data_IF_954083873084
#
_entry.id   IF_954083873084
#
_cell.length_a   1.000
_cell.length_b   1.000
_cell.length_c   1.000
_cell.angle_alpha   90.00
_cell.angle_beta   90.00
_cell.angle_gamma   90.00
#
_symmetry.space_group_name_H-M   'P 1'
#
loop_
_entity.id
_entity.type
_entity.pdbx_description
1 polymer ?
#
# COMPACT_ATOMS: atom_id res chain seq x y z
N UNK A 1 -13.08 7.01 -26.45
CA UNK A 1 -11.90 6.35 -25.90
C UNK A 1 -12.35 5.43 -24.97
N UNK A 2 -13.07 6.40 -24.00
CA UNK A 2 -13.31 5.10 -22.95
C UNK A 2 -14.00 3.45 -23.55
N UNK A 3 -15.31 4.51 -24.83
CA UNK A 3 -15.61 3.39 -25.46
C UNK A 3 -14.99 2.13 -25.99
N UNK A 4 -13.51 1.99 -26.31
CA UNK A 4 -12.82 1.07 -26.82
C UNK A 4 -12.54 0.23 -25.38
N UNK A 5 -11.87 0.55 -23.92
CA UNK A 5 -12.26 -0.24 -22.37
C UNK A 5 -13.08 -0.83 -22.34
N UNK A 6 -14.64 -0.07 -22.29
CA UNK A 6 -15.82 -0.52 -21.87
C UNK A 6 -16.51 -1.50 -23.21
N UNK A 7 -16.36 -1.74 -24.37
CA UNK A 7 -16.20 -2.62 -25.25
C UNK A 7 -15.63 -4.28 -25.08
N UNK A 8 -14.23 -3.90 -24.29
CA UNK A 8 -13.91 -5.23 -23.66
C UNK A 8 -14.56 -6.10 -23.11
N UNK A 9 -14.71 -7.31 -23.46
CA UNK A 9 -15.80 -8.60 -22.60
C UNK A 9 -15.24 -8.86 -21.29
N UNK A 10 -16.17 -8.71 -20.47
CA UNK A 10 -15.88 -9.00 -19.06
C UNK A 10 -15.02 -9.56 -18.55
N UNK A 11 -13.88 -9.19 -17.22
CA UNK A 11 -12.58 -9.66 -17.38
C UNK A 11 -12.68 -11.09 -16.69
N UNK A 12 -13.57 -12.24 -15.75
CA UNK A 12 -14.25 -13.66 -16.14
C UNK A 12 -14.24 -13.84 -17.39
N UNK A 13 -14.51 -13.90 -18.24
CA UNK A 13 -14.71 -14.22 -19.57
C UNK A 13 -13.14 -14.18 -20.25
N UNK A 14 -12.58 -12.99 -20.08
CA UNK A 14 -11.41 -12.98 -21.22
C UNK A 14 -10.23 -13.90 -19.94
N UNK A 15 -10.58 -14.10 -18.45
CA UNK A 15 -9.64 -15.09 -17.91
C UNK A 15 -10.04 -16.66 -18.29
N UNK A 16 -11.53 -16.95 -19.09
CA UNK A 16 -12.23 -17.96 -18.88
C UNK A 16 -11.48 -18.55 -20.44
N UNK A 17 -11.54 -17.69 -21.40
CA UNK A 17 -11.10 -17.64 -22.83
C UNK A 17 -9.06 -18.20 -22.91
N UNK A 18 -8.71 -17.20 -21.66
CA UNK A 18 -7.03 -17.92 -21.78
C UNK A 18 -6.70 -18.51 -20.76
N UNK A 19 -8.32 -19.58 -20.43
CA UNK A 19 -7.80 -20.59 -19.49
C UNK A 19 -7.07 -20.09 -17.79
N UNK A 20 -7.19 -19.28 -17.43
CA UNK A 20 -6.52 -18.30 -16.18
C UNK A 20 -6.86 -19.01 -14.95
N UNK A 21 -6.72 -19.88 -14.31
CA UNK A 21 -7.27 -19.89 -12.92
C UNK A 21 -6.17 -18.80 -11.59
N UNK A 22 -6.78 -18.40 -10.47
CA UNK A 22 -6.14 -17.47 -9.64
C UNK A 22 -5.50 -18.89 -8.62
N UNK A 23 -4.20 -18.27 -9.03
CA UNK A 23 -2.90 -19.43 -8.20
C UNK A 23 -2.72 -18.62 -6.63
N UNK A 24 -2.63 -19.97 -5.54
CA UNK A 24 -2.59 -19.49 -4.05
C UNK A 24 -0.89 -19.11 -3.99
N UNK A 25 0.04 -19.52 -4.86
CA UNK A 25 1.34 -19.17 -3.91
C UNK A 25 1.44 -17.94 -4.94
N UNK A 26 0.30 -16.60 -5.21
CA UNK A 26 0.65 -16.22 -5.83
C UNK A 26 -0.21 -14.86 -4.94
N UNK A 27 -0.74 -15.50 -3.84
CA UNK A 27 -1.48 -15.20 -2.89
C UNK A 27 -2.93 -14.24 -3.90
N UNK A 28 -3.56 -14.51 -4.78
CA UNK A 28 -4.50 -13.84 -6.12
C UNK A 28 -5.79 -13.96 -5.71
N UNK A 29 -6.30 -12.99 -5.36
CA UNK A 29 -7.66 -12.89 -5.15
C UNK A 29 -8.36 -11.60 -5.97
N UNK A 30 -9.00 -12.09 -7.03
CA UNK A 30 -9.83 -11.52 -7.91
C UNK A 30 -10.91 -10.42 -7.92
N UNK A 31 -11.07 -9.20 -8.13
CA UNK A 31 -12.20 -8.56 -8.30
C UNK A 31 -12.63 -8.62 -9.49
N UNK A 32 -14.05 -9.05 -9.73
CA UNK A 32 -14.52 -8.69 -10.70
C UNK A 32 -15.92 -7.96 -10.70
N UNK A 33 -16.22 -7.08 -9.57
CA UNK A 33 -17.11 -6.29 -9.47
C UNK A 33 -16.80 -4.79 -10.30
N UNK A 34 -17.48 -4.53 -11.02
CA UNK A 34 -16.72 -3.30 -11.75
C UNK A 34 -17.71 -2.30 -10.43
N UNK A 35 -18.11 -1.77 -10.25
CA UNK A 35 -18.77 -1.17 -9.55
C UNK A 35 -17.69 -1.04 -8.43
N UNK A 36 -17.33 -1.78 -7.72
CA UNK A 36 -16.31 -2.11 -6.54
C UNK A 36 -14.69 -1.25 -6.96
N UNK A 37 -14.53 -1.81 -8.04
CA UNK A 37 -13.27 -1.39 -8.74
C UNK A 37 -13.46 -0.08 -8.91
N UNK A 38 -14.59 0.30 -9.47
CA UNK A 38 -14.50 2.04 -10.19
C UNK A 38 -14.34 2.80 -8.73
N UNK A 39 -15.52 2.16 -7.69
CA UNK A 39 -15.13 2.94 -6.48
C UNK A 39 -13.76 3.19 -5.88
N UNK A 40 -12.79 2.29 -6.03
CA UNK A 40 -11.46 2.38 -5.49
C UNK A 40 -11.08 3.00 -6.16
N UNK A 41 -11.03 3.20 -7.47
CA UNK A 41 -10.45 3.95 -9.06
C UNK A 41 -10.63 5.00 -8.49
N UNK A 42 -11.54 5.91 -8.26
CA UNK A 42 -12.66 7.23 -7.84
C UNK A 42 -11.97 7.45 -6.32
N UNK A 43 -11.64 6.42 -5.66
CA UNK A 43 -10.76 7.37 -4.15
C UNK A 43 -9.60 7.29 -4.47
N UNK A 44 -8.98 7.27 -5.75
CA UNK A 44 -7.43 8.13 -6.23
C UNK A 44 -7.14 9.37 -5.85
N UNK A 45 -6.76 10.38 -5.00
CA UNK A 45 -7.16 11.74 -5.23
C UNK A 45 -6.36 12.06 -6.30
N UNK A 46 -6.87 13.05 -7.73
CA UNK A 46 -6.52 14.02 -8.24
C UNK A 46 -6.48 13.01 -9.87
N UNK A 47 -6.95 11.78 -9.83
CA UNK A 47 -6.91 10.82 -10.57
C UNK A 47 -6.41 11.61 -11.65
N UNK A 48 -7.18 12.38 -12.73
CA UNK A 48 -7.21 12.65 -14.15
C UNK A 48 -6.12 13.61 -14.22
N UNK A 49 -5.26 13.84 -13.23
CA UNK A 49 -4.13 14.84 -13.65
C UNK A 49 -2.38 14.10 -13.16
N UNK A 50 -2.58 13.02 -12.37
CA UNK A 50 -1.11 11.84 -11.99
C UNK A 50 -1.49 10.71 -12.68
N UNK A 51 -0.20 10.42 -12.59
CA UNK A 51 -0.03 8.65 -13.35
C UNK A 51 -0.47 7.91 -12.26
N UNK A 52 -0.53 6.88 -12.56
CA UNK A 52 -1.29 5.86 -11.17
C UNK A 52 -0.19 4.45 -11.96
N UNK A 53 0.90 4.31 -10.63
CA UNK A 53 1.22 3.12 -10.49
C UNK A 53 0.20 1.20 -9.68
N UNK A 54 -0.40 0.97 -10.41
CA UNK A 54 -0.74 -0.31 -10.21
C UNK A 54 -0.12 -1.63 -9.48
N UNK A 55 -0.07 -2.20 -8.41
CA UNK A 55 0.70 -3.47 -7.94
C UNK A 55 -0.19 -4.77 -8.16
N UNK A 56 0.04 -5.43 -8.69
CA UNK A 56 -0.69 -6.65 -9.34
C UNK A 56 -2.04 -6.66 -9.54
N UNK A 57 -2.05 -6.39 -11.09
CA UNK A 57 -3.03 -6.11 -11.90
C UNK A 57 -3.95 -7.17 -11.81
N UNK A 58 -3.45 -8.86 -11.80
CA UNK A 58 -4.16 -9.41 -12.08
C UNK A 58 -4.28 -9.89 -13.68
N UNK A 59 -6.32 -10.09 -13.42
CA UNK A 59 -6.69 -9.87 -14.83
C UNK A 59 -7.25 -8.44 -15.19
N UNK A 60 -6.96 -7.21 -14.70
CA UNK A 60 -6.96 -5.95 -15.41
C UNK A 60 -8.57 -5.87 -14.60
N UNK A 61 -8.71 -5.82 -13.66
CA UNK A 61 -10.21 -5.06 -13.60
C UNK A 61 -10.10 -3.86 -12.76
N UNK A 62 -9.00 -3.92 -11.78
CA UNK A 62 -8.81 -2.25 -11.43
C UNK A 62 -7.82 -1.32 -12.31
N UNK A 63 -7.45 -2.19 -13.07
CA UNK A 63 -6.85 -1.59 -14.37
C UNK A 63 -7.54 -0.57 -15.21
N UNK A 64 -8.52 -1.84 -15.49
CA UNK A 64 -10.20 -1.02 -16.40
C UNK A 64 -10.29 0.26 -15.54
N UNK A 65 -10.72 -0.10 -14.53
CA UNK A 65 -11.37 1.03 -13.69
C UNK A 65 -10.45 2.25 -13.47
N UNK A 66 -9.14 1.61 -13.45
CA UNK A 66 -8.59 3.26 -13.43
C UNK A 66 -8.63 4.10 -14.64
N UNK A 67 -8.16 3.69 -15.64
CA UNK A 67 -8.20 3.89 -16.90
C UNK A 67 -9.48 4.83 -17.11
N UNK A 68 -10.55 4.22 -17.09
CA UNK A 68 -11.87 4.86 -17.11
C UNK A 68 -12.45 6.00 -16.34
N UNK A 69 -11.69 5.93 -14.98
CA UNK A 69 -11.45 7.12 -13.67
C UNK A 69 -10.56 8.37 -14.87
N UNK A 70 -10.46 7.92 -15.78
CA UNK A 70 -9.54 8.84 -16.36
C UNK A 70 -7.90 9.12 -16.01
N UNK A 71 -7.54 8.43 -15.21
CA UNK A 71 -5.78 8.37 -15.21
C UNK A 71 -5.56 8.44 -16.37
N UNK A 72 -4.24 9.57 -16.58
CA UNK A 72 -3.61 9.91 -17.67
C UNK A 72 -2.74 8.90 -18.60
N UNK A 73 -2.47 8.39 -17.21
CA UNK A 73 -1.51 6.93 -17.70
C UNK A 73 -1.06 5.98 -16.30
N UNK A 74 -1.60 4.76 -16.87
CA UNK A 74 -1.63 3.36 -15.76
C UNK A 74 -0.20 2.65 -16.19
N UNK A 75 0.50 2.87 -14.74
CA UNK A 75 2.29 1.60 -15.13
C UNK A 75 1.53 0.48 -14.42
N UNK A 76 1.17 -1.05 -14.46
CA UNK A 76 1.05 -2.02 -13.92
C UNK A 76 2.27 -2.78 -13.83
N UNK A 77 2.22 -3.24 -12.57
CA UNK A 77 3.52 -4.29 -12.24
C UNK A 77 2.90 -5.82 -11.78
N UNK A 78 3.23 -6.72 -12.93
CA UNK A 78 2.57 -7.62 -12.11
C UNK A 78 3.48 -8.58 -12.31
N UNK A 79 3.73 -9.86 -11.38
CA UNK A 79 4.63 -10.76 -11.01
C UNK A 79 4.08 -12.09 -11.99
N UNK A 80 2.53 -12.48 -11.84
CA UNK A 80 2.08 -13.38 -12.62
C UNK A 80 2.39 -13.05 -14.45
N UNK A 81 3.24 -13.51 -15.14
CA UNK A 81 3.38 -13.37 -16.25
C UNK A 81 1.99 -14.42 -17.37
N UNK A 82 1.79 -14.99 -16.75
CA UNK A 82 0.37 -16.13 -17.40
C UNK A 82 -0.59 -15.24 -17.38
N UNK A 83 -0.85 -13.54 -16.66
CA UNK A 83 -1.78 -12.70 -17.03
C UNK A 83 -1.81 -11.73 -18.15
N UNK A 84 -0.78 -12.39 -19.16
CA UNK A 84 -0.53 -11.40 -20.36
C UNK A 84 -1.27 -11.10 -21.29
N UNK A 85 -2.12 -12.56 -21.70
CA UNK A 85 -2.97 -12.46 -22.81
C UNK A 85 -4.09 -11.68 -22.70
N UNK A 86 -4.74 -11.34 -21.46
CA UNK A 86 -5.99 -10.51 -20.46
C UNK A 86 -5.04 -8.96 -21.17
N UNK A 87 -4.03 -9.02 -19.85
CA UNK A 87 -3.17 -6.94 -19.81
C UNK A 87 -3.20 -7.24 -21.01
N UNK A 88 -2.44 -7.59 -22.03
CA UNK A 88 -2.03 -6.91 -23.69
C UNK A 88 -3.46 -6.62 -24.20
N UNK A 89 -4.40 -7.28 -24.41
CA UNK A 89 -5.75 -6.84 -24.93
C UNK A 89 -5.86 -5.21 -24.04
N UNK A 90 -6.20 -5.39 -22.98
CA UNK A 90 -6.21 -4.20 -22.34
C UNK A 90 -5.27 -2.63 -22.67
N UNK A 91 -4.09 -3.03 -23.34
CA UNK A 91 -3.22 -2.29 -23.71
C UNK A 91 -3.38 -2.32 -24.35
N UNK A 92 -3.70 -2.79 -26.28
CA UNK A 92 -4.05 -2.45 -27.32
C UNK A 92 -5.96 -1.48 -27.68
N UNK A 93 -6.53 -1.57 -26.24
CA UNK A 93 -7.60 -0.90 -26.34
C UNK A 93 -7.63 0.50 -25.61
N UNK A 94 -6.11 0.88 -25.23
CA UNK A 94 -5.79 2.12 -24.28
C UNK A 94 -4.97 3.30 -25.12
N UNK A 95 -4.50 3.30 -26.20
CA UNK A 95 -3.74 3.71 -27.20
C UNK A 95 -2.66 4.63 -26.38
N UNK A 96 -1.98 3.89 -25.65
CA UNK A 96 -0.57 4.12 -25.00
C UNK A 96 -0.75 4.42 -23.45
N UNK A 97 -2.17 4.55 -22.78
CA UNK A 97 -2.05 4.62 -21.31
C UNK A 97 -1.86 4.27 -20.59
N UNK A 98 -1.62 2.87 -21.13
CA UNK A 98 -1.10 1.47 -20.00
C UNK A 98 -0.24 1.26 -20.88
N UNK A 99 1.27 0.72 -19.45
CA UNK A 99 1.81 0.25 -19.67
C UNK A 99 1.89 -0.85 -18.20
N UNK A 100 2.66 -2.01 -18.85
CA UNK A 100 2.63 -3.49 -18.01
C UNK A 100 3.90 -4.22 -17.90
N UNK A 101 4.63 -4.19 -16.57
CA UNK A 101 5.85 -4.52 -16.46
C UNK A 101 5.86 -6.10 -15.59
N UNK A 102 6.43 -6.60 -16.51
CA UNK A 102 6.54 -8.36 -15.82
C UNK A 102 7.33 -8.31 -15.14
N UNK A 103 7.42 -8.19 -13.56
CA UNK A 103 8.49 -8.00 -12.90
C UNK A 103 8.03 -8.54 -11.07
N UNK A 104 8.28 -8.53 -10.63
CA UNK A 104 8.26 -8.35 -8.70
C UNK A 104 8.34 -7.03 -8.15
N UNK A 105 6.93 -6.69 -7.93
CA UNK A 105 7.38 -4.85 -7.21
C UNK A 105 8.41 -4.75 -6.25
N UNK A 106 8.95 -5.91 -5.68
CA UNK A 106 9.97 -5.66 -4.33
C UNK A 106 10.94 -5.39 -4.90
N UNK A 107 11.47 -5.68 -6.34
CA UNK A 107 12.88 -5.12 -7.18
C UNK A 107 12.15 -4.21 -8.32
N UNK A 108 11.63 -3.91 -8.74
CA UNK A 108 11.53 -2.36 -9.50
C UNK A 108 11.25 -0.92 -8.82
N UNK A 109 12.74 -0.33 -9.62
CA UNK A 109 12.60 0.96 -9.05
C UNK A 109 11.95 2.02 -9.84
N UNK A 110 10.80 2.74 -8.63
CA UNK A 110 10.20 3.19 -9.51
C UNK A 110 10.42 4.84 -9.91
N UNK A 111 11.72 4.91 -9.86
CA UNK A 111 12.60 6.20 -10.61
C UNK A 111 13.06 5.92 -11.81
N UNK A 112 13.18 4.43 -12.54
CA UNK A 112 13.53 4.16 -13.49
C UNK A 112 11.98 4.41 -14.49
N UNK A 113 10.58 4.54 -13.92
CA UNK A 113 9.61 4.75 -14.59
C UNK A 113 9.10 5.35 -15.38
N UNK A 114 10.18 6.70 -15.71
CA UNK A 114 10.11 7.84 -16.25
C UNK A 114 8.42 8.94 -15.59
N UNK A 115 8.03 8.70 -14.95
CA UNK A 115 7.22 9.72 -14.27
C UNK A 115 7.70 10.01 -13.13
N UNK A 116 7.31 11.83 -12.60
CA UNK A 116 6.90 12.26 -11.34
C UNK A 116 6.07 12.73 -11.15
N UNK A 117 6.00 12.09 -9.50
CA UNK A 117 4.56 12.68 -9.07
C UNK A 117 3.36 11.42 -9.30
N UNK A 118 3.36 10.43 -8.79
CA UNK A 118 2.26 9.49 -9.23
C UNK A 118 1.32 9.19 -7.96
N UNK A 119 0.29 8.70 -8.07
CA UNK A 119 -0.41 7.77 -7.01
C UNK A 119 0.20 6.40 -7.35
N UNK A 120 -0.02 5.27 -6.20
CA UNK A 120 0.00 3.95 -5.85
C UNK A 120 -1.72 3.46 -5.79
N UNK A 121 -1.88 2.19 -6.42
CA UNK A 121 -3.37 1.88 -6.55
C UNK A 121 -2.94 0.31 -6.32
N UNK A 122 -3.44 -0.27 -5.27
CA UNK A 122 -3.39 -1.81 -5.48
C UNK A 122 -4.30 -2.41 -4.15
N UNK A 123 -4.99 -3.77 -5.35
CA UNK A 123 -5.59 -5.02 -4.23
C UNK A 123 -4.24 -5.62 -4.26
N UNK A 124 -3.66 -5.38 -2.85
CA UNK A 124 -1.97 -6.09 -2.47
C UNK A 124 -2.40 -7.47 -2.56
N UNK A 125 -1.79 -8.01 -2.80
CA UNK A 125 -1.63 -9.37 -1.95
C UNK A 125 -1.07 -9.73 -0.82
N UNK A 126 -1.82 -10.32 0.25
CA UNK A 126 -1.80 -10.49 1.68
C UNK A 126 -0.10 -10.80 2.59
N UNK A 127 0.22 -11.40 1.52
CA UNK A 127 1.57 -11.83 1.66
C UNK A 127 2.91 -11.30 1.57
N UNK A 128 2.86 -10.19 0.81
CA UNK A 128 3.75 -9.18 0.61
C UNK A 128 3.42 -7.85 0.75
N UNK A 129 1.82 -7.51 0.93
CA UNK A 129 1.36 -5.89 1.03
C UNK A 129 1.64 -4.74 2.00
N UNK A 130 2.23 -5.65 3.54
CA UNK A 130 2.89 -5.19 4.42
C UNK A 130 4.54 -4.34 4.44
N UNK A 131 5.15 -5.38 3.47
CA UNK A 131 6.45 -4.78 2.71
C UNK A 131 6.60 -4.06 2.11
N UNK A 132 5.67 -4.12 1.02
CA UNK A 132 5.58 -2.90 -0.24
C UNK A 132 5.10 -1.55 0.60
N UNK A 133 3.67 -1.66 1.28
CA UNK A 133 3.51 -0.74 1.97
C UNK A 133 4.84 0.39 2.74
N UNK A 134 5.40 -0.22 3.39
CA UNK A 134 6.65 -0.06 4.21
C UNK A 134 7.80 0.81 3.45
N UNK A 135 7.78 -0.11 2.85
CA UNK A 135 8.94 0.78 1.36
C UNK A 135 8.58 2.18 1.06
N UNK A 136 6.52 1.97 0.50
CA UNK A 136 6.92 3.00 -0.10
C UNK A 136 6.48 4.46 1.13
N UNK A 137 6.72 4.10 2.16
CA UNK A 137 6.46 5.47 3.41
C UNK A 137 7.61 5.19 3.76
N UNK A 138 8.70 4.83 3.38
CA UNK A 138 10.21 4.93 3.59
C UNK A 138 10.41 5.75 2.56
N UNK A 139 10.42 5.40 1.03
CA UNK A 139 10.67 6.11 0.00
C UNK A 139 9.91 7.62 -0.53
N UNK A 140 8.33 7.78 0.77
CA UNK A 140 8.62 8.77 1.00
C UNK A 140 8.80 9.78 1.53
N UNK A 141 8.70 9.46 2.64
CA UNK A 141 9.73 10.00 3.91
C UNK A 141 11.54 10.81 3.10
N UNK A 142 11.68 9.76 2.58
CA UNK A 142 13.16 9.87 1.57
C UNK A 142 13.07 11.15 0.84
N UNK A 143 11.93 11.73 -0.12
CA UNK A 143 11.62 12.88 -0.69
C UNK A 143 11.17 12.35 -2.23
N UNK A 144 10.73 11.04 -2.67
CA UNK A 144 10.00 10.43 -3.56
C UNK A 144 8.59 11.06 -3.49
N UNK A 145 8.20 11.47 -4.53
CA UNK A 145 7.06 12.11 -5.11
C UNK A 145 5.71 11.25 -4.98
N UNK A 146 5.66 10.80 -3.98
CA UNK A 146 4.53 9.97 -3.92
C UNK A 146 3.29 10.99 -3.76
N UNK A 147 1.94 11.31 -4.63
CA UNK A 147 1.56 11.56 -4.34
C UNK A 147 0.21 11.20 -3.23
N UNK A 148 -0.27 9.89 -3.17
CA UNK A 148 -0.98 9.03 -2.47
C UNK A 148 -0.95 7.96 -3.45
N UNK A 149 -1.50 6.91 -1.94
CA UNK A 149 -1.60 5.57 -2.20
C UNK A 149 -2.68 5.17 -1.68
N UNK A 150 -3.52 4.24 -2.57
CA UNK A 150 -5.30 3.92 -2.37
C UNK A 150 -4.91 2.45 -2.09
N UNK A 151 -4.56 1.92 -1.27
CA UNK A 151 -4.65 0.56 -1.20
C UNK A 151 -5.77 -0.47 -0.50
N UNK A 152 -5.72 -1.43 -1.02
CA UNK A 152 -6.56 -2.60 -0.40
C UNK A 152 -5.40 -3.41 0.06
N UNK A 153 -5.86 -3.97 1.53
CA UNK A 153 -5.65 -4.50 2.60
C UNK A 153 -5.97 -5.60 3.52
N UNK A 154 -6.40 -6.66 3.95
CA UNK A 154 -7.03 -7.58 5.09
C UNK A 154 -7.19 -6.41 6.08
N UNK A 155 -8.62 -6.08 6.64
CA UNK A 155 -9.22 -5.51 7.63
C UNK A 155 -8.19 -5.03 8.59
N UNK A 156 -7.50 -6.39 9.24
CA UNK A 156 -6.98 -5.89 10.62
C UNK A 156 -5.27 -5.40 9.87
N UNK A 157 -5.01 -5.22 8.81
CA UNK A 157 -3.47 -4.71 8.34
C UNK A 157 -4.12 -3.15 8.36
N UNK A 158 -5.22 -2.75 7.32
CA UNK A 158 -5.98 -1.66 7.15
C UNK A 158 -5.40 -0.94 8.68
N UNK A 159 -6.46 -1.24 9.74
CA UNK A 159 -6.08 -1.05 11.09
C UNK A 159 -5.27 -0.60 12.01
N UNK A 160 -4.19 -1.41 11.61
CA UNK A 160 -2.54 -1.23 11.88
C UNK A 160 -2.20 -0.10 11.56
N UNK A 161 -2.09 0.42 10.16
CA UNK A 161 -1.95 1.51 9.61
C UNK A 161 -2.37 2.70 10.10
N UNK A 162 -3.62 2.39 10.29
CA UNK A 162 -4.63 3.50 11.03
C UNK A 162 -4.23 3.74 12.32
N UNK A 163 -3.90 3.22 13.46
CA UNK A 163 -3.93 2.90 14.79
C UNK A 163 -3.04 3.81 15.34
N UNK A 164 -3.47 4.35 16.53
CA UNK A 164 -2.97 5.52 17.15
C UNK A 164 -2.33 5.37 18.39
N UNK A 165 -1.65 5.96 19.13
CA UNK A 165 -1.55 5.10 20.67
C UNK A 165 -2.82 4.99 21.64
N UNK A 166 -3.00 3.81 21.91
CA UNK A 166 -4.32 3.18 22.94
C UNK A 166 -4.83 2.72 22.21
N UNK A 167 -4.78 2.55 20.49
CA UNK A 167 -5.63 1.02 20.28
C UNK A 167 -5.12 -0.20 20.27
N UNK A 168 -5.92 -1.15 20.53
CA UNK A 168 -5.47 -2.16 19.63
C UNK A 168 -4.69 -2.87 19.01
N UNK A 169 -4.84 -2.66 18.06
CA UNK A 169 -3.66 -2.56 17.04
C UNK A 169 -2.40 -1.78 16.68
N UNK A 170 -2.59 -0.83 17.32
CA UNK A 170 -1.55 0.27 17.29
C UNK A 170 0.05 -0.99 17.53
N UNK A 171 1.20 -0.18 16.40
CA UNK A 171 2.32 -0.89 16.32
C UNK A 171 2.82 -0.32 15.28
N UNK A 172 4.37 -1.38 14.82
CA UNK A 172 5.06 -0.13 14.45
C UNK A 172 4.77 0.21 13.25
N UNK A 173 3.77 -0.43 12.23
CA UNK A 173 2.89 0.44 11.40
C UNK A 173 2.09 1.71 11.11
N UNK A 174 1.48 1.40 12.71
CA UNK A 174 1.07 2.85 13.12
C UNK A 174 2.15 3.95 13.46
N UNK A 175 2.87 3.45 13.86
CA UNK A 175 3.81 4.76 14.07
C UNK A 175 4.89 5.29 13.09
N UNK A 176 4.73 4.38 12.14
CA UNK A 176 5.43 4.55 10.62
C UNK A 176 5.07 5.71 9.87
N UNK A 177 3.29 5.14 9.60
CA UNK A 177 2.21 5.79 8.69
C UNK A 177 2.03 7.29 9.68
N UNK A 178 1.81 7.31 10.84
CA UNK A 178 1.63 8.52 11.57
C UNK A 178 2.92 9.54 11.20
N UNK A 179 3.82 9.03 11.26
CA UNK A 179 5.15 10.15 11.13
C UNK A 179 5.26 10.41 9.97
N UNK A 180 4.66 10.03 8.64
CA UNK A 180 5.03 9.93 7.13
C UNK A 180 3.46 11.00 6.33
N UNK A 181 3.10 10.17 6.95
CA UNK A 181 1.39 10.21 6.21
C UNK A 181 -0.17 10.23 7.19
N UNK A 182 -1.27 11.19 6.33
CA UNK A 182 -2.15 11.16 7.06
C UNK A 182 -2.71 10.14 6.54
N UNK A 183 -3.30 9.07 6.92
CA UNK A 183 -4.21 8.18 6.89
C UNK A 183 -5.52 7.74 7.36
N UNK A 184 -6.00 6.92 6.85
CA UNK A 184 -7.33 6.59 7.07
C UNK A 184 -8.06 5.35 6.42
N UNK A 185 -9.27 4.84 7.02
CA UNK A 185 -10.47 3.86 6.09
C UNK A 185 -11.03 4.22 5.41
N UNK A 186 -11.17 3.92 4.37
CA UNK A 186 -11.84 4.44 3.40
C UNK A 186 -13.46 4.11 3.56
N UNK A 187 -13.20 2.47 3.20
CA UNK A 187 -14.58 1.49 3.21
C UNK A 187 -13.93 0.10 3.76
N UNK A 188 -14.64 -0.42 4.19
CA UNK A 188 -14.45 -2.36 4.66
C UNK A 188 -15.06 -2.88 2.95
N UNK A 189 -14.69 -3.83 2.44
CA UNK A 189 -14.77 -4.53 1.55
C UNK A 189 -15.37 -6.18 1.76
N UNK A 190 -16.61 -6.78 1.50
CA UNK A 190 -16.61 -8.02 2.39
C UNK A 190 -15.85 -8.86 0.99
N UNK A 191 -15.32 -10.26 2.03
CA UNK A 191 -15.14 -11.30 1.17
C UNK A 191 -15.58 -11.94 -0.01
N UNK A 192 -16.90 -11.79 0.12
CA UNK A 192 -17.86 -12.47 -0.80
C UNK A 192 -17.31 -11.80 -2.44
N UNK A 193 -16.34 -10.77 -2.32
CA UNK A 193 -16.39 -9.82 -3.22
C UNK A 193 -15.07 -10.28 -4.47
N UNK A 194 -14.58 -11.39 -3.62
CA UNK A 194 -13.41 -11.90 -4.47
C UNK A 194 -13.37 -13.22 -5.14
N UNK A 195 -12.79 -13.68 -5.74
CA UNK A 195 -12.76 -14.97 -6.41
C UNK A 195 -10.98 -15.22 -6.89
N UNK A 196 -10.87 -16.26 -5.86
CA UNK A 196 -11.52 -16.99 -4.52
C UNK A 196 -11.52 -16.04 -3.30
N UNK A 197 -12.72 -16.73 -2.88
CA UNK A 197 -13.22 -15.52 -1.14
C UNK A 197 -11.84 -15.80 -0.18
N UNK A 198 -11.15 -14.83 -0.10
CA UNK A 198 -10.49 -15.07 1.02
C UNK A 198 -11.42 -14.75 1.89
N UNK A 199 -10.32 -15.51 3.43
CA UNK A 199 -11.15 -16.12 4.91
C UNK A 199 -11.67 -14.69 6.06
N UNK A 200 -10.62 -13.65 5.23
CA UNK A 200 -11.02 -12.08 6.03
C UNK A 200 -11.45 -11.09 4.87
N UNK A 201 -12.36 -10.43 5.97
CA UNK A 201 -12.73 -8.94 5.17
C UNK A 201 -11.27 -8.14 4.83
N UNK A 202 -11.56 -7.37 3.73
CA UNK A 202 -10.49 -6.29 3.36
C UNK A 202 -10.83 -4.71 3.64
N UNK A 203 -10.09 -4.69 3.77
CA UNK A 203 -11.02 -2.75 3.76
C UNK A 203 -9.67 -1.94 2.69
N UNK A 204 -10.62 -0.80 2.54
CA UNK A 204 -9.54 0.11 1.09
C UNK A 204 -8.97 1.08 2.25
N UNK A 205 -7.55 1.60 2.04
CA UNK A 205 -7.14 2.62 2.87
C UNK A 205 -6.73 3.70 2.16
N UNK A 206 -7.16 4.95 2.53
CA UNK A 206 -6.50 5.96 1.92
C UNK A 206 -5.31 6.83 2.65
N UNK A 207 -4.05 7.26 2.23
CA UNK A 207 -2.69 7.40 2.88
C UNK A 207 -2.03 8.43 1.98
N UNK A 208 -1.92 9.83 2.41
CA UNK A 208 -1.49 11.02 1.39
C UNK A 208 0.17 10.89 2.51
N UNK A 209 0.99 10.91 1.97
CA UNK A 209 2.31 11.52 2.49
C UNK A 209 2.61 13.35 2.39
N UNK A 210 2.57 13.60 3.88
CA UNK A 210 2.48 14.23 4.62
C UNK A 210 4.00 14.89 4.92
N UNK A 211 4.07 16.78 3.99
CA UNK A 211 5.39 16.93 3.77
C UNK A 211 5.35 17.81 5.13
N UNK A 212 4.52 17.86 5.75
CA UNK A 212 5.02 18.52 7.17
C UNK A 212 5.64 17.65 8.07
N UNK A 213 5.13 16.28 8.29
CA UNK A 213 5.61 15.24 9.28
C UNK A 213 6.56 14.76 8.87
N UNK A 214 7.14 14.91 7.12
CA UNK A 214 7.96 14.17 6.84
C UNK A 214 9.67 15.08 7.17
N UNK A 215 8.82 16.27 7.05
CA UNK A 215 10.25 17.64 7.45
C UNK A 215 10.46 17.19 9.08
N UNK A 216 9.51 16.61 9.90
CA UNK A 216 10.05 16.70 11.19
C UNK A 216 10.99 15.26 11.44
N UNK A 217 11.17 14.13 10.60
CA UNK A 217 11.82 13.03 10.53
C UNK A 217 13.13 13.58 10.62
N UNK A 218 14.07 13.25 11.40
CA UNK A 218 15.92 13.51 11.27
C UNK A 218 16.43 12.42 10.03
N UNK A 219 15.89 11.03 10.89
CA UNK A 219 16.54 10.06 9.85
C UNK A 219 15.04 8.88 9.80
N UNK A 220 14.63 8.49 8.70
CA UNK A 220 13.90 7.60 9.01
C UNK A 220 14.11 6.26 9.00
N UNK A 221 15.27 5.99 8.73
CA UNK A 221 15.79 4.33 8.81
C UNK A 221 16.34 4.29 9.87
N UNK A 222 16.68 4.79 11.55
CA UNK A 222 16.92 4.77 12.44
C UNK A 222 15.70 5.05 13.16
N UNK A 223 14.69 5.75 12.66
CA UNK A 223 12.99 5.30 13.51
C UNK A 223 12.70 3.81 12.60
N UNK A 224 13.19 3.49 11.48
CA UNK A 224 12.64 1.67 11.53
C UNK A 224 13.31 0.62 12.05
N UNK A 225 14.58 1.22 12.05
CA UNK A 225 15.61 0.02 13.21
C UNK A 225 15.00 0.09 15.18
N UNK A 226 14.62 1.38 15.50
CA UNK A 226 13.89 1.30 16.68
C UNK A 226 12.82 0.92 17.44
N UNK A 227 11.84 1.24 16.10
CA UNK A 227 10.23 0.67 16.19
C UNK A 227 10.38 -0.46 15.81
N UNK A 228 11.45 -1.49 14.76
CA UNK A 228 11.55 -2.49 14.88
C UNK A 228 11.95 -3.75 15.85
N UNK A 229 13.49 -2.87 16.36
CA UNK A 229 13.76 -3.61 18.14
C UNK A 229 12.51 -3.70 18.89
N UNK A 230 11.28 -2.38 19.53
CA UNK A 230 10.80 -2.11 20.31
C UNK A 230 9.38 -3.00 20.33
N UNK A 231 9.03 -3.31 18.65
CA UNK A 231 7.94 -3.92 18.55
C UNK A 231 8.07 -5.13 18.90
N UNK A 232 9.27 -5.81 18.02
CA UNK A 232 10.20 -7.01 18.44
C UNK A 232 9.98 -7.18 19.66
N UNK A 233 9.70 -6.92 20.80
CA UNK A 233 9.58 -7.66 21.89
C UNK A 233 8.34 -6.86 22.80
N UNK A 234 7.26 -6.58 22.04
CA UNK A 234 6.03 -5.83 22.41
C UNK A 234 5.27 -6.08 23.85
N UNK A 235 5.41 -6.96 24.88
CA UNK A 235 5.32 -7.09 26.06
C UNK A 235 6.14 -7.09 27.33
N UNK A 236 7.39 -7.00 26.94
CA UNK A 236 8.53 -6.04 27.36
C UNK A 236 8.42 -4.22 27.43
N UNK A 237 8.76 -3.67 29.16
CA UNK A 237 9.34 -2.38 29.42
C UNK A 237 10.42 -2.22 28.91
N UNK A 238 10.67 -0.67 28.19
CA UNK A 238 11.30 -0.45 27.25
C UNK A 238 12.78 -0.59 27.87
N UNK A 239 13.06 0.09 28.81
CA UNK A 239 14.15 -0.36 29.52
C UNK A 239 15.35 -1.72 29.52
N UNK A 240 14.21 -3.00 29.28
CA UNK A 240 14.46 -4.30 29.48
C UNK A 240 14.94 -4.51 28.01
N UNK A 241 14.72 -3.68 26.86
CA UNK A 241 14.99 -4.15 25.60
C UNK A 241 16.24 -3.07 25.28
N UNK A 242 16.20 -1.97 25.67
CA UNK A 242 17.37 -0.96 25.35
C UNK A 242 17.98 -0.63 27.23
N UNK A 243 18.29 -0.87 27.78
CA UNK A 243 19.36 -0.63 28.99
C UNK A 243 20.42 0.38 29.08
N UNK A 244 20.68 0.33 29.86
CA UNK A 244 21.40 2.13 30.18
C UNK A 244 21.14 3.12 29.69
N UNK A 245 19.89 2.94 28.81
CA UNK A 245 19.20 4.91 28.85
C UNK A 245 18.86 5.70 30.36
N UNK A 246 18.75 7.00 29.90
CA UNK A 246 18.46 7.78 30.95
C UNK A 246 17.09 8.05 30.14
N UNK A 247 16.25 7.32 30.20
CA UNK A 247 14.48 7.83 30.49
C UNK A 247 14.13 9.34 30.42
N UNK A 248 14.36 9.75 31.72
CA UNK A 248 13.44 11.01 32.02
C UNK A 248 14.25 11.90 31.30
N UNK A 249 14.80 11.65 30.19
CA UNK A 249 15.50 12.50 29.61
C UNK A 249 14.33 12.53 28.81
N UNK A 250 13.73 11.75 28.08
CA UNK A 250 12.44 11.45 26.98
C UNK A 250 11.17 11.83 27.92
N UNK A 251 11.02 12.58 28.83
CA UNK A 251 9.45 12.16 29.47
C UNK A 251 9.37 10.77 30.15
N UNK A 252 10.40 9.90 30.33
CA UNK A 252 9.62 8.37 30.48
C UNK A 252 10.24 7.68 31.70
N UNK A 253 9.86 7.19 31.98
CA UNK A 253 10.26 5.98 33.45
C UNK A 253 11.10 4.31 32.78
N UNK A 254 10.68 4.20 31.46
CA UNK A 254 11.31 2.82 30.92
C UNK A 254 10.65 1.65 31.24
N UNK A 255 9.63 1.93 32.19
CA UNK A 255 8.56 1.16 32.47
C UNK A 255 7.37 0.91 31.64
N UNK A 256 7.37 1.53 30.77
CA UNK A 256 6.33 2.00 29.13
C UNK A 256 6.84 0.99 28.91
N UNK A 257 5.55 0.32 27.53
CA UNK A 257 5.70 -0.53 26.59
C UNK A 257 5.64 -0.06 25.10
N UNK A 258 6.18 -0.46 24.48
CA UNK A 258 6.44 0.08 22.87
C UNK A 258 4.89 0.77 22.17
N UNK A 259 3.74 -0.12 22.66
CA UNK A 259 2.42 0.52 22.51
C UNK A 259 2.02 2.08 23.08
N UNK A 260 2.88 1.44 23.84
CA UNK A 260 2.27 2.97 25.03
C UNK A 260 2.98 4.37 24.95
N UNK A 261 3.73 4.39 23.98
CA UNK A 261 4.52 5.44 22.93
C UNK A 261 4.24 6.47 21.84
N UNK A 262 4.07 7.29 22.14
CA UNK A 262 3.68 8.12 20.77
C UNK A 262 4.82 8.44 19.63
N UNK A 263 4.41 8.80 18.61
CA UNK A 263 5.53 8.70 17.41
C UNK A 263 6.47 9.66 17.45
N UNK A 264 6.32 10.78 17.98
CA UNK A 264 6.89 11.62 17.83
C UNK A 264 7.97 11.13 19.65
N UNK A 265 8.05 10.61 20.53
CA UNK A 265 8.77 9.41 21.55
C UNK A 265 9.38 9.20 20.42
N UNK A 266 8.80 8.05 19.60
CA UNK A 266 9.88 7.25 18.72
C UNK A 266 10.92 8.19 17.53
N UNK A 267 10.93 9.24 17.20
CA UNK A 267 11.38 10.16 16.56
C UNK A 267 12.85 10.43 17.25
N UNK A 268 12.18 11.18 18.19
CA UNK A 268 13.37 11.27 19.74
C UNK A 268 14.15 10.18 19.71
N UNK A 269 13.67 9.20 20.45
CA UNK A 269 14.53 8.12 20.53
C UNK A 269 15.44 7.50 19.43
N UNK A 270 15.19 7.83 17.87
CA UNK A 270 15.52 7.29 16.72
C UNK A 270 16.94 8.20 16.72
N UNK A 271 16.81 9.52 16.85
CA UNK A 271 17.94 10.57 17.33
C UNK A 271 19.06 10.03 17.54
N UNK A 272 18.18 9.79 19.27
CA UNK A 272 19.26 9.79 20.06
C UNK A 272 20.07 8.34 20.24
N UNK A 273 19.49 7.33 19.86
CA UNK A 273 20.12 5.94 20.29
C UNK A 273 20.11 4.96 18.75
N UNK A 274 19.83 5.55 18.02
CA UNK A 274 20.67 4.62 16.62
C UNK A 274 21.44 5.67 15.81
#
# INVERSE_FOLDING_TARGET
MADKIESLPPVSEMMRDAGLEPKKQFGQNFLFDLNLTGRIARAVPDIEHIPVVEIGPGPGGLTRALLLAGAPRVIAIEKDKTTSPILDRIVDATDGRLTVIYDDALRVDFSELGIDGYAICANLPYNVGTELFTRWLLRAARGENIKSMTLMFQREVAERITATVGDAQYGRLGVLTSLVADAHILFNVPNTAFVPRPRVQSAVVSVIPNAKKIRAIDDITAIEKITAKLFGQRRKMIRGIIPNVDWEKYGLTGTERAEELTPETFALLARDLV
#
